data_IF_657549598704
#
_entry.id   IF_657549598704
#
_cell.length_a   1.000
_cell.length_b   1.000
_cell.length_c   1.000
_cell.angle_alpha   90.00
_cell.angle_beta   90.00
_cell.angle_gamma   90.00
#
_symmetry.space_group_name_H-M   'P 1'
#
loop_
_entity.id
_entity.type
_entity.pdbx_description
1 polymer ?
#
# COMPACT_ATOMS: atom_id res chain seq x y z
N UNK A 1 10.94 -17.81 -14.71
CA UNK A 1 11.21 -16.65 -13.96
C UNK A 1 11.00 -15.69 -15.16
N UNK A 2 9.92 -14.97 -15.08
CA UNK A 2 10.54 -13.71 -15.88
C UNK A 2 11.85 -12.58 -15.93
N UNK A 3 12.17 -12.93 -17.50
CA UNK A 3 13.25 -11.89 -17.39
C UNK A 3 12.36 -10.04 -17.54
N UNK A 4 13.43 -9.52 -16.33
CA UNK A 4 13.18 -8.21 -16.29
C UNK A 4 13.03 -7.44 -17.77
N UNK A 5 11.95 -6.71 -17.81
CA UNK A 5 12.03 -5.80 -19.51
C UNK A 5 14.12 -5.23 -19.39
N UNK A 6 14.02 -4.29 -18.31
CA UNK A 6 15.13 -3.76 -17.75
C UNK A 6 15.71 -3.67 -16.40
N UNK A 7 17.23 -3.36 -16.14
CA UNK A 7 17.11 -3.64 -14.99
C UNK A 7 17.35 -2.49 -14.37
N UNK A 8 16.25 -1.88 -13.71
CA UNK A 8 16.08 -0.47 -13.15
C UNK A 8 16.94 0.19 -12.01
N UNK A 9 16.78 -0.91 -11.54
CA UNK A 9 17.73 -0.39 -10.04
C UNK A 9 19.00 -0.62 -10.12
N UNK A 10 19.67 -1.00 -11.28
CA UNK A 10 21.10 -0.57 -11.72
C UNK A 10 21.30 0.36 -12.55
N UNK A 11 20.37 0.20 -13.28
CA UNK A 11 20.57 1.81 -14.37
C UNK A 11 20.09 3.17 -13.59
N UNK A 12 19.39 3.22 -12.44
CA UNK A 12 18.82 4.29 -11.83
C UNK A 12 18.97 4.14 -10.34
N UNK A 13 20.43 4.13 -10.04
CA UNK A 13 20.26 3.81 -8.04
C UNK A 13 20.07 4.69 -7.43
N UNK A 14 19.97 5.93 -7.71
CA UNK A 14 19.80 6.71 -6.88
C UNK A 14 18.09 7.09 -7.17
N UNK A 15 17.36 6.70 -8.12
CA UNK A 15 16.43 7.57 -7.91
C UNK A 15 15.27 6.32 -7.22
N UNK A 16 16.06 4.76 -7.45
CA UNK A 16 15.20 3.46 -6.93
C UNK A 16 15.78 3.98 -5.62
N UNK A 17 16.99 4.27 -4.92
CA UNK A 17 17.53 4.49 -3.20
C UNK A 17 16.23 5.35 -2.86
N UNK A 18 16.14 6.37 -3.42
CA UNK A 18 14.94 7.55 -2.87
C UNK A 18 13.77 6.74 -2.09
N UNK A 19 13.11 6.04 -3.21
CA UNK A 19 11.93 4.91 -3.11
C UNK A 19 12.28 4.21 -1.77
N UNK A 20 13.49 3.42 -1.97
CA UNK A 20 13.60 2.81 -0.47
C UNK A 20 13.73 3.07 0.87
N UNK A 21 14.66 4.61 0.29
CA UNK A 21 14.35 5.65 2.22
C UNK A 21 13.09 5.77 2.61
N UNK A 22 12.18 5.82 1.44
CA UNK A 22 11.00 6.74 1.93
C UNK A 22 10.15 5.42 2.52
N UNK A 23 9.93 4.50 2.02
CA UNK A 23 10.03 3.03 2.21
C UNK A 23 10.25 2.38 3.51
N UNK A 24 11.11 3.02 3.91
CA UNK A 24 12.06 2.42 5.35
C UNK A 24 12.00 3.46 6.42
N UNK A 25 11.80 4.84 5.93
CA UNK A 25 11.15 5.64 6.53
C UNK A 25 9.41 5.46 7.36
N UNK A 26 8.47 4.87 6.66
CA UNK A 26 7.48 4.76 6.73
C UNK A 26 6.99 3.41 7.59
N UNK A 27 7.84 2.39 7.49
CA UNK A 27 7.94 1.16 8.34
C UNK A 27 8.72 1.57 9.61
N UNK A 28 8.95 2.24 9.75
CA UNK A 28 9.19 3.09 11.37
C UNK A 28 8.11 4.23 12.03
N UNK A 29 7.00 4.29 11.04
CA UNK A 29 6.03 5.73 10.95
C UNK A 29 5.31 4.99 12.20
N UNK A 30 4.06 5.78 12.81
CA UNK A 30 3.82 5.57 13.51
C UNK A 30 2.32 5.18 13.45
N UNK A 31 1.98 4.51 12.02
CA UNK A 31 1.35 3.62 11.58
C UNK A 31 0.84 2.64 11.71
N UNK A 32 2.54 1.96 12.00
CA UNK A 32 2.69 0.48 12.32
C UNK A 32 2.55 -0.49 11.52
N UNK A 33 3.46 -1.34 10.98
CA UNK A 33 3.91 -1.99 9.91
C UNK A 33 2.84 -2.72 9.92
N UNK A 34 1.51 -3.48 10.38
CA UNK A 34 0.55 -4.18 10.01
C UNK A 34 -0.30 -3.43 9.07
N UNK A 35 -0.35 -2.27 9.19
CA UNK A 35 -1.42 -1.03 8.65
C UNK A 35 -1.21 -0.95 7.11
N UNK A 36 0.64 -0.23 7.60
CA UNK A 36 1.43 -0.43 5.91
C UNK A 36 1.18 -1.01 5.31
N UNK A 37 1.73 -2.72 5.88
CA UNK A 37 1.30 -3.84 4.74
C UNK A 37 0.30 -4.29 3.91
N UNK A 38 -1.04 -3.75 5.08
CA UNK A 38 -2.50 -4.51 4.58
C UNK A 38 -2.63 -3.50 3.81
N UNK A 39 -1.94 -2.10 3.40
CA UNK A 39 -2.65 -0.83 2.68
C UNK A 39 -1.88 -1.41 1.31
N UNK A 40 -0.89 -1.75 1.27
CA UNK A 40 0.53 -2.21 0.05
C UNK A 40 -0.01 -3.29 -0.51
N UNK A 41 -0.54 -4.26 0.19
CA UNK A 41 -1.26 -5.29 -0.25
C UNK A 41 -2.41 -4.81 -0.85
N UNK A 42 -3.34 -4.14 -0.72
CA UNK A 42 -4.66 -3.70 -1.17
C UNK A 42 -4.48 -2.80 -2.14
N UNK A 43 -3.37 -1.80 -2.69
CA UNK A 43 -2.97 -0.84 -3.28
C UNK A 43 -2.30 -2.59 -4.51
N UNK A 44 -1.62 -3.36 -4.11
CA UNK A 44 -1.37 -4.14 -5.33
C UNK A 44 -2.31 -5.26 -5.80
N UNK A 45 -3.45 -5.54 -4.74
CA UNK A 45 -4.14 -6.36 -5.51
C UNK A 45 -4.89 -5.06 -6.74
N UNK A 46 -5.34 -3.97 -6.27
CA UNK A 46 -5.73 -3.22 -7.18
C UNK A 46 -5.09 -2.75 -8.60
N UNK A 47 -3.83 -2.93 -8.56
CA UNK A 47 -2.79 -2.60 -9.73
C UNK A 47 -2.60 -4.00 -10.23
N UNK A 48 -2.26 -5.48 -9.63
CA UNK A 48 -1.88 -6.07 -10.20
C UNK A 48 -0.66 -6.67 -10.11
N UNK A 49 -0.06 -5.99 -9.36
CA UNK A 49 1.26 -6.20 -9.04
C UNK A 49 1.58 -7.49 -8.29
N UNK A 50 2.09 -8.55 -9.26
CA UNK A 50 2.46 -10.29 -8.62
C UNK A 50 3.61 -10.09 -7.54
N UNK A 51 4.73 -9.69 -7.88
CA UNK A 51 5.89 -9.39 -6.62
C UNK A 51 5.12 -8.81 -5.93
N UNK A 52 4.74 -7.75 -5.89
CA UNK A 52 4.34 -7.22 -4.90
C UNK A 52 3.32 -7.49 -3.73
N UNK A 53 2.24 -8.20 -4.54
CA UNK A 53 1.19 -9.27 -3.48
C UNK A 53 2.19 -10.43 -2.77
N UNK A 54 3.07 -11.15 -3.42
CA UNK A 54 4.00 -11.95 -2.78
C UNK A 54 4.80 -11.47 -1.50
N UNK A 55 4.98 -10.38 -1.98
CA UNK A 55 6.27 -9.68 -0.67
C UNK A 55 5.11 -9.29 0.48
N UNK A 56 4.22 -8.24 0.12
CA UNK A 56 3.38 -7.89 1.34
C UNK A 56 2.55 -9.01 2.14
N UNK A 57 2.09 -9.90 1.56
CA UNK A 57 1.14 -10.90 1.91
C UNK A 57 1.83 -12.33 2.89
N UNK A 58 3.47 -11.86 2.62
CA UNK A 58 4.49 -13.14 2.82
C UNK A 58 5.31 -12.02 3.93
N UNK A 59 5.00 -10.61 4.15
CA UNK A 59 5.27 -9.63 5.57
C UNK A 59 4.22 -10.05 6.25
N UNK A 60 2.72 -9.83 6.10
CA UNK A 60 1.88 -9.68 7.09
C UNK A 60 1.91 -10.58 7.56
N UNK A 61 2.28 -11.95 7.22
CA UNK A 61 1.89 -13.77 7.85
C UNK A 61 3.28 -13.57 8.95
N UNK A 62 4.46 -12.77 8.63
CA UNK A 62 5.05 -12.42 9.46
C UNK A 62 4.86 -11.60 10.65
N UNK A 63 4.01 -10.86 10.21
CA UNK A 63 3.87 -9.96 11.35
C UNK A 63 2.41 -10.53 11.97
N UNK A 64 1.93 -12.06 12.04
CA UNK A 64 0.94 -12.89 12.75
C UNK A 64 -0.13 -12.29 12.38
N UNK A 65 -0.48 -11.61 10.99
CA UNK A 65 -1.51 -11.25 10.71
C UNK A 65 -2.28 -12.96 10.41
N UNK A 66 -3.53 -12.86 10.59
CA UNK A 66 -4.38 -13.90 10.57
C UNK A 66 -4.26 -14.27 8.62
N UNK A 67 -4.73 -15.55 8.46
CA UNK A 67 -4.94 -15.77 6.83
C UNK A 67 -6.03 -15.83 6.26
N UNK A 68 -7.22 -15.70 7.64
CA UNK A 68 -8.54 -15.22 7.18
C UNK A 68 -9.02 -13.65 6.45
N UNK A 69 -8.23 -13.22 7.27
CA UNK A 69 -8.07 -11.85 6.85
C UNK A 69 -7.64 -11.18 5.60
N UNK A 70 -6.16 -11.70 5.57
CA UNK A 70 -5.52 -11.78 4.08
C UNK A 70 -6.47 -11.99 2.51
N UNK A 71 -6.91 -13.10 2.86
CA UNK A 71 -8.21 -13.64 2.02
C UNK A 71 -9.25 -13.11 2.14
N UNK A 72 -9.73 -12.34 2.75
CA UNK A 72 -10.92 -11.45 2.95
C UNK A 72 -10.54 -9.81 2.16
N UNK A 73 -9.35 -9.64 1.90
CA UNK A 73 -8.56 -8.57 2.20
C UNK A 73 -9.21 -7.59 0.62
N UNK A 74 -9.52 -8.24 -0.63
CA UNK A 74 -9.84 -7.58 -1.52
C UNK A 74 -11.84 -7.56 -1.39
N UNK A 75 -12.27 -7.98 -0.24
CA UNK A 75 -13.91 -7.62 -0.24
C UNK A 75 -14.19 -7.31 1.05
N UNK A 76 -12.89 -6.27 1.63
CA UNK A 76 -13.01 -5.62 3.06
C UNK A 76 -13.89 -5.08 3.61
N UNK A 77 -14.96 -4.44 2.63
CA UNK A 77 -15.77 -3.69 3.10
C UNK A 77 -17.37 -4.28 4.03
N UNK A 78 -17.19 -5.37 3.32
CA UNK A 78 -18.60 -6.75 4.26
C UNK A 78 -17.89 -7.39 4.61
N UNK A 79 -16.38 -7.18 5.18
CA UNK A 79 -16.19 -8.00 5.94
C UNK A 79 -15.93 -7.36 7.82
N UNK A 80 -16.22 -8.63 8.52
CA UNK A 80 -15.79 -7.87 10.08
C UNK A 80 -14.97 -7.78 10.56
N UNK A 81 -13.48 -8.12 9.52
CA UNK A 81 -12.09 -8.81 10.23
C UNK A 81 -11.14 -7.59 10.19
N UNK A 82 -12.30 -6.55 9.89
CA UNK A 82 -11.52 -5.22 9.52
C UNK A 82 -12.00 -4.11 10.51
N UNK A 83 -11.36 -3.34 11.42
CA UNK A 83 -11.47 -2.47 12.46
C UNK A 83 -11.96 -0.78 11.83
N UNK A 84 -12.62 -0.50 12.26
CA UNK A 84 -12.79 0.78 11.34
C UNK A 84 -11.64 1.75 11.08
N UNK A 85 -10.26 1.73 12.10
CA UNK A 85 -9.12 2.35 11.65
C UNK A 85 -8.77 2.11 10.13
N UNK A 86 -8.58 0.71 9.63
CA UNK A 86 -8.22 -0.29 9.06
C UNK A 86 -9.20 0.25 7.48
N UNK A 87 -10.50 0.28 8.33
CA UNK A 87 -11.43 0.40 7.41
C UNK A 87 -10.98 2.05 6.47
N UNK A 88 -10.94 2.86 7.19
CA UNK A 88 -10.54 4.04 7.00
C UNK A 88 -9.29 4.65 5.87
N UNK A 89 -8.17 3.68 6.23
CA UNK A 89 -7.17 3.79 5.44
C UNK A 89 -6.92 2.91 4.33
N UNK A 90 -8.02 2.05 3.86
CA UNK A 90 -8.03 1.21 3.05
C UNK A 90 -9.41 1.47 1.68
N UNK A 91 -9.93 2.50 2.51
CA UNK A 91 -10.73 3.12 1.78
C UNK A 91 -9.99 4.31 1.26
N UNK A 92 -9.13 5.32 1.60
CA UNK A 92 -8.45 6.03 1.30
C UNK A 92 -7.34 5.80 0.10
N UNK A 93 -7.03 4.94 0.52
CA UNK A 93 -6.07 3.83 -0.31
C UNK A 93 -6.65 3.61 -1.67
N UNK A 94 -8.00 2.64 -1.61
CA UNK A 94 -8.30 2.89 -2.87
C UNK A 94 -8.86 3.73 -3.45
N UNK A 95 -9.34 5.07 -2.94
CA UNK A 95 -9.76 5.92 -3.33
C UNK A 95 -8.24 7.11 -3.68
N UNK A 96 -7.17 6.77 -3.56
CA UNK A 96 -6.03 7.44 -4.28
C UNK A 96 -5.47 6.46 -5.14
N UNK A 97 -5.47 5.06 -5.16
CA UNK A 97 -5.17 4.70 -6.48
C UNK A 97 -6.03 4.79 -7.25
N UNK A 98 -7.17 4.74 -7.34
CA UNK A 98 -8.10 5.58 -8.64
C UNK A 98 -8.54 6.73 -8.53
N UNK A 99 -7.33 7.54 -8.35
CA UNK A 99 -7.09 9.34 -8.77
C UNK A 99 -7.81 9.66 -9.67
N UNK A 100 -7.44 9.02 -10.73
CA UNK A 100 -7.04 9.35 -12.23
C UNK A 100 -8.97 9.28 -12.69
N UNK A 101 -9.68 9.07 -12.01
CA UNK A 101 -11.12 8.51 -12.24
C UNK A 101 -12.08 9.10 -10.96
N UNK A 102 -11.76 9.29 -10.06
CA UNK A 102 -12.32 9.90 -8.80
C UNK A 102 -11.95 10.93 -7.98
N UNK A 103 -11.00 11.32 -8.58
CA UNK A 103 -10.37 12.49 -7.84
C UNK A 103 -9.90 11.70 -6.17
N UNK A 104 -9.99 12.85 -5.36
CA UNK A 104 -9.51 12.73 -3.43
C UNK A 104 -10.96 13.87 -2.88
N UNK A 105 -12.22 13.22 -3.19
CA UNK A 105 -13.35 14.56 -2.81
C UNK A 105 -13.16 14.16 -0.97
N UNK A 106 -13.24 15.44 -0.39
CA UNK A 106 -13.20 15.34 1.09
C UNK A 106 -13.78 14.63 1.94
N UNK A 107 -15.24 14.38 1.44
CA UNK A 107 -16.00 13.06 1.89
C UNK A 107 -15.14 12.07 1.96
N UNK A 108 -14.27 11.67 1.68
CA UNK A 108 -13.02 10.31 1.89
C UNK A 108 -11.81 10.56 2.55
N UNK A 109 -11.80 11.64 2.42
CA UNK A 109 -10.49 12.31 3.38
C UNK A 109 -10.88 13.00 4.97
N UNK A 110 -12.08 13.50 5.23
CA UNK A 110 -12.80 14.12 6.82
C UNK A 110 -12.55 12.46 7.38
N UNK A 111 -13.11 11.37 6.98
CA UNK A 111 -13.84 10.50 7.77
C UNK A 111 -11.72 10.04 8.54
N UNK A 112 -10.54 10.01 7.58
CA UNK A 112 -9.30 10.07 8.44
C UNK A 112 -9.36 10.29 10.07
N UNK A 113 -9.65 11.91 9.92
CA UNK A 113 -9.42 12.84 11.39
C UNK A 113 -9.75 11.49 12.61
N UNK A 114 -11.17 11.11 12.13
CA UNK A 114 -11.64 10.40 13.45
C UNK A 114 -10.30 9.04 14.25
N UNK A 115 -9.73 8.90 13.18
CA UNK A 115 -8.66 7.28 13.60
C UNK A 115 -7.43 7.73 13.30
N UNK A 116 -7.25 8.51 12.69
CA UNK A 116 -5.74 9.28 12.72
C UNK A 116 -5.45 10.68 12.87
N UNK A 117 -4.02 10.89 13.60
CA UNK A 117 -3.26 12.16 13.82
C UNK A 117 -2.83 12.51 12.26
N UNK A 118 -2.75 14.14 12.11
CA UNK A 118 -2.56 14.70 10.88
C UNK A 118 -0.82 14.01 10.55
N UNK A 119 0.12 13.53 11.42
CA UNK A 119 1.02 13.02 10.64
C UNK A 119 1.24 11.38 10.08
N UNK A 120 -0.07 10.73 10.82
CA UNK A 120 -0.73 9.48 10.12
C UNK A 120 -1.40 9.38 8.92
N UNK A 121 -2.12 10.69 8.38
CA UNK A 121 -2.77 10.84 7.37
C UNK A 121 -1.81 11.19 6.50
N UNK A 122 -0.71 11.84 6.89
CA UNK A 122 0.31 12.41 5.78
C UNK A 122 1.13 11.23 5.14
N UNK A 123 1.52 10.10 6.22
CA UNK A 123 2.15 8.40 6.35
C UNK A 123 1.52 7.73 5.58
N UNK A 124 0.50 7.58 5.90
CA UNK A 124 -0.60 7.21 4.93
C UNK A 124 -1.00 7.12 3.60
N UNK A 125 -0.61 8.69 3.20
CA UNK A 125 -0.69 9.40 2.35
C UNK A 125 0.49 8.58 1.21
N UNK A 126 1.89 9.27 1.99
CA UNK A 126 3.14 8.57 1.56
C UNK A 126 2.48 7.56 1.21
N UNK A 127 2.43 6.44 1.89
CA UNK A 127 2.47 4.98 1.46
C UNK A 127 1.39 4.89 0.81
N UNK A 128 0.46 5.28 0.15
CA UNK A 128 -0.33 5.02 -0.90
C UNK A 128 0.62 4.88 -2.13
N UNK A 129 0.83 6.42 -2.08
CA UNK A 129 2.10 7.23 -3.47
C UNK A 129 2.81 6.26 -3.21
N UNK A 130 3.72 5.55 -2.60
CA UNK A 130 4.67 4.90 -2.50
C UNK A 130 4.43 3.80 -3.16
N UNK A 131 3.45 2.85 -2.54
CA UNK A 131 3.23 1.57 -3.34
C UNK A 131 2.65 1.54 -5.02
N UNK A 132 1.66 3.15 -5.23
CA UNK A 132 1.35 2.84 -6.24
C UNK A 132 2.49 2.93 -7.53
N UNK A 133 3.55 3.73 -6.95
CA UNK A 133 4.90 3.84 -7.63
C UNK A 133 5.40 2.25 -8.06
N UNK A 134 5.61 1.60 -6.52
CA UNK A 134 6.52 0.36 -6.93
C UNK A 134 5.52 -0.44 -7.78
N UNK A 135 4.29 -0.31 -8.05
CA UNK A 135 3.87 -1.35 -8.38
C UNK A 135 3.42 -0.93 -10.07
N UNK A 136 3.88 0.32 -10.80
CA UNK A 136 4.35 1.14 -11.84
C UNK A 136 5.61 0.31 -11.96
N UNK A 137 6.20 0.40 -11.11
CA UNK A 137 7.83 -0.04 -11.45
C UNK A 137 7.91 -1.23 -11.92
N UNK A 138 7.19 -2.44 -11.30
CA UNK A 138 7.10 -3.90 -11.05
C UNK A 138 6.65 -4.68 -12.43
N UNK A 139 5.61 -3.49 -12.50
CA UNK A 139 5.03 -4.29 -13.94
C UNK A 139 5.08 -3.71 -14.62
N UNK A 140 5.44 -2.49 -14.89
CA UNK A 140 6.03 -1.65 -15.89
C UNK A 140 7.69 -2.26 -16.70
N UNK A 141 8.20 -3.22 -15.41
CA UNK A 141 9.66 -3.87 -15.89
C UNK A 141 9.16 -5.77 -15.50
N UNK A 142 8.33 -5.68 -15.28
CA UNK A 142 7.98 -7.97 -15.31
C UNK A 142 8.84 -7.97 -14.50
N UNK A 143 8.89 -7.65 -13.32
CA UNK A 143 9.04 -7.56 -12.43
C UNK A 143 8.75 -9.07 -11.52
#
# INVERSE_FOLDING_TARGET
MSQLRLPFATLSPAAYQGLLATNTALAASPLGLPLLELVYLRVSQINGCSFCLGKHSQTLRECGVAQDKLDCLAGWRVSELFNDRERAALDWAETLTYVHDKGAPDALYEPLKAHFSEVEISDLTLAVSLMNAFNRLAVGMKL
#
